data_IF_709432411754
#
_entry.id   IF_709432411754
#
_cell.length_a   1.000
_cell.length_b   1.000
_cell.length_c   1.000
_cell.angle_alpha   90.00
_cell.angle_beta   90.00
_cell.angle_gamma   90.00
#
_symmetry.space_group_name_H-M   'P 1'
#
loop_
_entity.id
_entity.type
_entity.pdbx_description
1 polymer ?
#
# COMPACT_ATOMS: atom_id res chain seq x y z
N UNK A 1 9.25 -4.27 -8.53
CA UNK A 1 10.37 -5.50 -8.68
C UNK A 1 11.39 -5.37 -7.73
N UNK A 2 12.01 -4.19 -7.31
CA UNK A 2 12.90 -4.37 -5.80
C UNK A 2 11.94 -4.46 -4.66
N UNK A 3 10.60 -4.22 -4.42
CA UNK A 3 9.97 -4.39 -3.03
C UNK A 3 9.52 -6.10 -2.95
N UNK A 4 9.71 -6.98 -3.56
CA UNK A 4 10.28 -8.65 -3.23
C UNK A 4 11.25 -8.91 -2.07
N UNK A 5 12.66 -8.10 -2.15
CA UNK A 5 14.36 -8.23 -1.54
C UNK A 5 13.84 -7.44 -0.69
N UNK A 6 13.12 -7.25 -0.28
CA UNK A 6 13.21 -6.05 0.88
C UNK A 6 13.45 -6.36 2.22
N UNK A 7 14.53 -6.37 3.14
CA UNK A 7 13.95 -6.63 4.86
C UNK A 7 12.49 -6.43 4.94
N UNK A 8 11.44 -7.24 5.36
CA UNK A 8 10.44 -6.79 5.67
C UNK A 8 10.52 -7.75 7.70
N UNK A 9 9.83 -6.47 8.45
CA UNK A 9 9.57 -6.82 9.92
C UNK A 9 8.38 -7.22 9.61
N UNK A 10 8.06 -8.82 10.62
CA UNK A 10 6.74 -9.27 10.58
C UNK A 10 5.83 -9.12 12.03
N UNK A 11 4.96 -8.29 12.12
CA UNK A 11 3.63 -8.22 13.08
C UNK A 11 2.82 -9.26 13.29
N UNK A 12 2.99 -10.61 13.58
CA UNK A 12 1.56 -11.60 13.60
C UNK A 12 0.44 -10.84 14.43
N UNK A 13 -0.30 -10.67 14.14
CA UNK A 13 -1.24 -10.13 14.76
C UNK A 13 -2.58 -11.50 14.98
N UNK A 14 -3.13 -12.14 16.47
CA UNK A 14 -3.63 -12.48 16.99
C UNK A 14 -4.48 -12.44 16.25
N UNK A 15 -5.90 -13.39 16.37
CA UNK A 15 -7.20 -13.58 16.33
C UNK A 15 -8.02 -12.78 17.26
N UNK A 16 -7.68 -12.29 18.48
CA UNK A 16 -8.27 -10.98 19.82
C UNK A 16 -7.76 -9.89 18.75
N UNK A 17 -6.63 -9.42 18.64
CA UNK A 17 -5.85 -7.91 17.60
C UNK A 17 -7.19 -8.10 16.79
N UNK A 18 -7.03 -8.91 15.66
CA UNK A 18 -8.13 -8.84 14.57
C UNK A 18 -9.66 -8.91 14.40
N UNK A 19 -10.18 -9.64 15.38
CA UNK A 19 -11.67 -9.29 15.74
C UNK A 19 -11.46 -8.00 16.61
N UNK A 20 -10.85 -7.17 17.30
CA UNK A 20 -10.92 -5.87 18.06
C UNK A 20 -10.97 -5.10 16.86
N UNK A 21 -9.55 -5.09 15.91
CA UNK A 21 -9.59 -4.20 14.74
C UNK A 21 -10.70 -3.77 14.01
N UNK A 22 -11.81 -5.00 13.10
CA UNK A 22 -12.66 -5.02 12.55
C UNK A 22 -14.05 -4.72 13.52
N UNK A 23 -13.95 -5.01 14.76
CA UNK A 23 -15.40 -4.13 15.53
C UNK A 23 -14.50 -3.13 15.62
N UNK A 24 -14.06 -2.34 15.61
CA UNK A 24 -13.49 -0.90 15.61
C UNK A 24 -14.43 0.28 14.61
N UNK A 25 -13.55 -1.04 13.44
CA UNK A 25 -13.93 -0.21 12.17
C UNK A 25 -15.77 -0.19 11.75
N UNK A 26 -16.45 -1.48 12.38
CA UNK A 26 -17.86 -2.03 12.42
C UNK A 26 -18.62 -0.30 13.63
N UNK A 27 -17.97 -0.01 14.67
CA UNK A 27 -18.48 0.38 15.19
C UNK A 27 -18.17 2.21 15.38
N UNK A 28 -17.49 2.57 14.66
CA UNK A 28 -16.71 3.85 14.79
C UNK A 28 -16.78 4.40 13.30
N UNK A 29 -16.39 3.58 12.11
CA UNK A 29 -15.98 3.89 11.00
C UNK A 29 -17.39 3.85 9.65
N UNK A 30 -17.92 2.64 10.09
CA UNK A 30 -19.01 2.45 9.35
C UNK A 30 -20.47 2.92 10.31
N UNK A 31 -20.57 3.20 11.22
CA UNK A 31 -21.49 3.40 12.04
C UNK A 31 -22.12 4.49 11.42
N UNK A 32 -23.17 4.70 10.66
CA UNK A 32 -24.60 5.84 10.80
C UNK A 32 -25.31 6.17 12.13
N UNK A 33 -24.43 7.05 12.58
CA UNK A 33 -24.95 8.16 13.72
C UNK A 33 -25.56 6.91 14.75
N UNK A 34 -25.57 5.42 14.65
CA UNK A 34 -26.92 5.32 15.33
C UNK A 34 -26.73 3.94 16.32
N UNK A 35 -25.67 3.22 15.99
CA UNK A 35 -25.23 1.94 17.28
C UNK A 35 -24.86 2.16 18.26
N UNK A 36 -25.18 1.79 19.51
CA UNK A 36 -24.63 2.16 20.64
C UNK A 36 -24.03 0.94 21.01
N UNK A 37 -23.03 -0.45 20.32
CA UNK A 37 -22.41 -1.21 20.32
C UNK A 37 -20.62 -0.66 20.50
N UNK A 38 -20.25 0.06 22.07
CA UNK A 38 -19.24 0.34 21.94
C UNK A 38 -18.24 -0.93 22.43
N UNK A 39 -17.17 -0.50 22.00
CA UNK A 39 -16.19 -1.73 22.82
C UNK A 39 -15.98 -2.11 24.41
N UNK A 40 -15.75 -2.85 24.60
CA UNK A 40 -15.08 -3.24 26.00
C UNK A 40 -14.14 -2.93 26.47
N UNK A 41 -13.40 -2.69 27.52
CA UNK A 41 -12.42 -2.20 28.13
C UNK A 41 -11.34 -3.21 28.02
N UNK A 42 -11.66 -4.57 27.70
CA UNK A 42 -10.89 -5.12 27.33
C UNK A 42 -10.43 -5.65 25.84
N UNK A 43 -11.68 -5.23 24.76
CA UNK A 43 -10.96 -4.97 23.31
C UNK A 43 -10.03 -3.59 23.12
N UNK A 44 -10.51 -2.48 24.05
CA UNK A 44 -9.88 -1.29 24.05
C UNK A 44 -8.35 -1.49 24.41
N UNK A 45 -8.38 -2.35 25.29
CA UNK A 45 -6.88 -2.85 25.94
C UNK A 45 -6.11 -3.26 24.91
N UNK A 46 -6.61 -4.12 24.30
CA UNK A 46 -5.96 -4.92 23.16
C UNK A 46 -5.38 -3.85 21.97
N UNK A 47 -6.53 -3.06 21.60
CA UNK A 47 -6.18 -1.55 20.59
C UNK A 47 -4.92 -1.07 21.18
N UNK A 48 -4.69 -0.76 22.49
CA UNK A 48 -4.02 0.63 23.09
C UNK A 48 -2.79 -0.40 23.21
N UNK A 49 -2.79 -1.52 23.22
CA UNK A 49 -1.18 -2.17 23.43
C UNK A 49 -0.51 -1.99 22.24
N UNK A 50 -1.54 -2.49 20.65
CA UNK A 50 -0.89 -2.48 19.26
C UNK A 50 -0.18 -1.67 19.16
N UNK A 51 -0.09 -0.51 19.08
CA UNK A 51 0.68 0.81 18.69
C UNK A 51 2.15 0.02 19.20
N UNK A 52 2.09 -0.67 20.75
CA UNK A 52 3.33 -0.47 21.34
C UNK A 52 4.28 -2.28 20.82
N UNK A 53 3.39 -3.03 20.32
CA UNK A 53 3.90 -4.45 19.59
C UNK A 53 4.44 -3.96 18.38
N UNK A 54 3.94 -2.90 17.45
CA UNK A 54 4.44 -2.05 16.22
C UNK A 54 6.02 -1.43 16.38
N UNK A 55 5.95 -0.32 17.63
CA UNK A 55 6.92 -0.05 17.92
C UNK A 55 8.21 -0.47 17.73
N UNK A 56 7.59 -1.80 18.49
CA UNK A 56 9.55 -3.19 19.04
C UNK A 56 9.73 -3.77 17.71
N UNK A 57 9.04 -3.82 16.80
CA UNK A 57 8.93 -4.18 15.15
C UNK A 57 9.58 -3.04 14.26
N UNK A 58 9.07 -2.09 14.92
CA UNK A 58 9.76 -0.81 14.06
C UNK A 58 11.53 -0.65 14.55
N UNK A 59 11.26 -0.73 15.80
CA UNK A 59 12.58 -0.72 16.22
C UNK A 59 14.22 -1.82 16.05
N UNK A 60 13.37 -3.30 16.56
CA UNK A 60 14.18 -4.32 15.76
C UNK A 60 14.37 -4.53 14.44
N UNK A 61 13.35 -4.20 13.66
CA UNK A 61 13.37 -3.97 12.40
C UNK A 61 14.70 -3.13 12.15
N UNK A 62 15.22 -1.81 12.68
CA UNK A 62 15.77 -0.83 12.40
C UNK A 62 15.50 0.35 11.35
N UNK A 63 14.02 0.43 11.13
CA UNK A 63 14.16 1.36 10.26
C UNK A 63 14.31 2.41 10.42
N UNK A 64 14.46 3.75 9.37
CA UNK A 64 14.33 5.07 9.82
C UNK A 64 12.96 5.52 9.62
N UNK A 65 12.72 6.07 10.56
CA UNK A 65 11.55 6.70 10.31
C UNK A 65 10.93 8.02 9.99
N UNK A 66 11.94 8.49 9.66
CA UNK A 66 12.49 9.85 9.20
C UNK A 66 12.28 9.58 7.38
N UNK A 67 12.73 8.48 6.83
CA UNK A 67 12.15 7.95 5.51
C UNK A 67 10.72 7.15 5.65
N UNK A 68 10.20 6.59 6.41
CA UNK A 68 9.25 6.29 6.48
C UNK A 68 8.94 4.62 6.63
N UNK A 69 8.14 4.18 6.32
CA UNK A 69 7.49 2.68 5.92
C UNK A 69 6.16 2.35 5.29
N UNK A 70 6.16 1.53 4.58
CA UNK A 70 4.99 0.97 4.04
C UNK A 70 4.30 -0.29 4.51
N UNK A 71 3.28 -0.48 4.60
CA UNK A 71 2.52 -1.38 5.67
C UNK A 71 1.62 -2.60 4.70
N UNK A 72 1.56 -3.37 4.97
CA UNK A 72 0.58 -4.46 4.28
C UNK A 72 0.42 -5.57 4.99
N UNK A 73 -0.78 -6.38 4.64
CA UNK A 73 -1.89 -6.99 5.19
C UNK A 73 -2.03 -8.60 4.60
N UNK A 74 -1.16 -9.56 5.17
CA UNK A 74 -1.38 -10.84 5.00
C UNK A 74 -0.62 -11.61 3.49
N UNK A 75 -1.02 -10.23 2.32
CA UNK A 75 -0.44 -10.46 0.97
C UNK A 75 -0.84 -9.14 0.07
N UNK A 76 -1.84 -8.50 0.89
CA UNK A 76 -2.29 -7.24 -0.17
C UNK A 76 -1.49 -5.76 0.40
N UNK A 77 -1.02 -5.01 -0.55
CA UNK A 77 -1.24 -3.68 -0.33
C UNK A 77 -2.24 -2.95 -0.51
N UNK A 78 -2.80 -2.23 0.92
CA UNK A 78 -3.78 -1.36 1.00
C UNK A 78 -3.69 -0.24 0.63
N UNK A 79 -3.66 -0.02 -0.78
CA UNK A 79 -3.96 1.22 -1.41
C UNK A 79 -5.43 2.00 -1.05
N UNK A 80 -5.99 2.58 0.05
CA UNK A 80 -7.45 2.93 0.23
C UNK A 80 -7.56 4.37 0.58
N UNK A 81 -6.34 5.03 1.15
CA UNK A 81 -5.92 6.22 1.29
C UNK A 81 -6.33 7.29 0.55
N UNK A 82 -6.16 7.00 -1.19
CA UNK A 82 -6.67 7.72 -1.71
C UNK A 82 -8.27 8.35 -2.26
N UNK A 83 -9.18 7.89 -1.32
CA UNK A 83 -10.60 8.34 -1.60
C UNK A 83 -11.02 9.30 -0.84
N UNK A 84 -11.31 9.18 0.84
CA UNK A 84 -12.17 10.18 1.13
C UNK A 84 -10.70 11.07 1.85
N UNK A 85 -9.65 10.70 1.67
CA UNK A 85 -8.58 11.96 2.05
C UNK A 85 -8.28 12.96 0.66
N UNK A 86 -9.41 12.65 -0.98
CA UNK A 86 -9.16 13.31 -1.52
C UNK A 86 -9.76 14.99 -1.24
N UNK A 87 -10.58 14.65 -0.18
CA UNK A 87 -10.78 16.26 0.12
C UNK A 87 -10.32 16.85 0.92
N UNK A 88 -9.13 16.06 1.36
CA UNK A 88 -8.06 16.84 2.46
C UNK A 88 -7.06 18.09 2.04
N UNK A 89 -7.06 18.86 2.94
CA UNK A 89 -5.69 19.63 2.44
C UNK A 89 -4.63 19.94 1.92
N UNK A 90 -4.17 18.49 2.56
CA UNK A 90 -2.71 17.80 2.50
C UNK A 90 -2.98 17.38 1.23
N UNK A 91 -3.91 16.45 0.62
CA UNK A 91 -3.52 15.82 -0.56
C UNK A 91 -3.30 16.46 -1.82
N UNK A 92 -4.41 17.77 -1.47
CA UNK A 92 -4.68 18.74 -2.49
C UNK A 92 -3.79 19.97 -2.59
N UNK A 93 -2.50 19.62 -1.36
CA UNK A 93 -1.01 20.64 -1.42
C UNK A 93 -0.01 19.83 -1.88
N UNK A 94 0.37 18.24 -1.81
CA UNK A 94 0.85 17.33 -2.09
C UNK A 94 0.72 17.53 -3.99
N UNK A 95 -0.38 17.50 -4.36
CA UNK A 95 -0.83 17.54 -5.87
C UNK A 95 -0.67 18.58 -6.47
N UNK A 96 -0.50 19.66 -5.98
CA UNK A 96 -0.53 20.64 -6.19
C UNK A 96 1.12 20.99 -6.48
N UNK A 97 2.34 20.27 -5.42
CA UNK A 97 3.71 20.36 -5.85
C UNK A 97 3.94 19.16 -6.36
N UNK A 98 3.54 17.65 -6.95
CA UNK A 98 4.00 16.94 -7.91
C UNK A 98 3.20 17.24 -9.20
N UNK A 99 2.34 18.69 -9.26
CA UNK A 99 1.61 18.84 -10.80
C UNK A 99 2.85 19.83 -10.82
N UNK A 100 3.35 20.90 -10.23
CA UNK A 100 4.15 21.89 -10.16
C UNK A 100 5.35 21.07 -10.96
N UNK A 101 6.07 20.13 -10.40
CA UNK A 101 6.76 19.20 -10.70
C UNK A 101 7.29 18.55 -12.08
N UNK A 102 5.48 18.38 -12.72
CA UNK A 102 5.47 17.83 -13.72
C UNK A 102 5.41 19.04 -15.09
N UNK A 103 4.97 19.83 -14.72
CA UNK A 103 4.85 21.13 -15.43
C UNK A 103 6.16 21.81 -15.96
N UNK A 104 7.52 22.08 -14.86
CA UNK A 104 8.42 22.29 -14.81
C UNK A 104 9.74 21.20 -15.99
N UNK A 105 9.48 19.67 -15.88
CA UNK A 105 10.09 18.63 -16.35
C UNK A 105 9.69 18.90 -18.09
N UNK A 106 11.04 18.52 -18.30
CA UNK A 106 11.64 19.11 -20.02
C UNK A 106 10.48 18.22 -20.93
N UNK A 107 10.16 17.13 -20.76
CA UNK A 107 8.92 15.88 -21.01
C UNK A 107 7.90 16.39 -21.11
N UNK A 108 7.03 16.32 -20.00
CA UNK A 108 5.63 17.25 -19.73
C UNK A 108 5.51 18.57 -20.00
N UNK A 109 6.34 19.31 -20.36
CA UNK A 109 6.64 20.95 -20.99
C UNK A 109 4.86 20.85 -21.70
N UNK A 110 3.82 21.03 -20.89
CA UNK A 110 3.13 22.29 -22.12
C UNK A 110 3.64 23.35 -22.04
N UNK A 111 3.02 24.03 -23.48
CA UNK A 111 3.35 25.11 -23.97
C UNK A 111 2.66 26.18 -22.89
N UNK A 112 3.63 27.45 -22.96
CA UNK A 112 3.25 28.56 -21.66
C UNK A 112 1.79 29.09 -22.08
N UNK A 113 0.96 28.92 -21.01
CA UNK A 113 -0.46 29.49 -21.34
C UNK A 113 -1.54 28.59 -21.31
N UNK A 114 -0.48 26.94 -21.87
CA UNK A 114 -1.62 26.14 -21.38
C UNK A 114 -1.97 25.42 -20.20
N UNK A 115 -2.94 24.99 -19.75
CA UNK A 115 -3.56 24.47 -18.61
C UNK A 115 -2.56 22.83 -18.32
N UNK A 116 -2.17 22.45 -17.72
CA UNK A 116 -1.57 20.72 -17.48
C UNK A 116 -3.21 19.66 -17.97
N UNK A 117 -2.21 19.10 -18.61
CA UNK A 117 -3.11 18.43 -19.28
C UNK A 117 -3.76 16.70 -18.55
N UNK A 118 -4.56 16.20 -18.76
CA UNK A 118 -5.69 15.31 -17.63
C UNK A 118 -4.54 14.21 -17.38
N UNK A 119 -3.80 13.94 -17.87
CA UNK A 119 -2.36 12.85 -17.37
C UNK A 119 -1.71 13.27 -16.40
N UNK A 120 -1.34 14.50 -16.37
CA UNK A 120 -0.38 15.33 -15.81
C UNK A 120 -1.38 15.29 -14.19
N UNK A 121 -2.31 15.77 -14.42
CA UNK A 121 -3.31 15.91 -13.21
C UNK A 121 -3.50 14.41 -12.27
N UNK A 122 -3.82 13.54 -13.25
CA UNK A 122 -4.17 11.81 -12.78
C UNK A 122 -2.61 11.71 -12.45
N UNK A 123 -1.10 12.18 -12.99
CA UNK A 123 -0.11 11.53 -12.10
C UNK A 123 0.01 12.17 -10.76
N UNK A 124 -0.09 13.19 -10.70
CA UNK A 124 -0.15 14.35 -9.33
C UNK A 124 -1.13 13.49 -8.18
N UNK A 125 -2.15 13.18 -8.46
CA UNK A 125 -3.21 12.50 -7.57
C UNK A 125 -2.61 11.48 -7.55
N UNK A 126 -2.52 10.49 -8.17
CA UNK A 126 -2.10 8.93 -7.65
C UNK A 126 -0.70 9.18 -7.13
N UNK A 127 0.54 10.22 -7.76
CA UNK A 127 1.45 10.24 -6.36
C UNK A 127 1.00 11.02 -4.94
N UNK A 128 0.14 12.04 -4.77
CA UNK A 128 0.07 12.61 -3.79
C UNK A 128 -0.83 11.02 -2.95
N UNK A 129 -1.49 10.58 -3.37
CA UNK A 129 -2.27 9.46 -2.78
C UNK A 129 -1.07 8.29 -2.52
N UNK A 130 -0.11 7.98 -3.05
CA UNK A 130 1.01 7.31 -2.18
C UNK A 130 1.37 7.89 -1.12
N UNK A 131 2.17 8.96 -1.54
CA UNK A 131 2.72 9.93 -0.49
C UNK A 131 1.91 9.81 0.71
N UNK A 132 0.87 9.94 0.94
CA UNK A 132 -0.46 9.42 2.13
C UNK A 132 -0.44 8.07 2.31
N UNK A 133 0.79 6.86 1.90
CA UNK A 133 0.54 5.41 2.53
C UNK A 133 1.79 5.39 3.10
N UNK A 134 2.96 6.68 3.34
CA UNK A 134 4.18 6.43 3.89
C UNK A 134 3.73 6.46 5.28
N UNK A 135 4.30 5.77 6.16
CA UNK A 135 3.59 5.69 7.71
C UNK A 135 5.00 6.00 8.19
N UNK A 136 5.05 7.14 9.39
CA UNK A 136 6.56 7.75 10.11
C UNK A 136 6.31 7.08 11.68
N UNK A 137 5.08 6.78 12.48
CA UNK A 137 4.84 6.33 13.84
C UNK A 137 4.05 5.33 13.91
N UNK A 138 4.60 4.23 14.85
CA UNK A 138 3.41 3.20 15.20
C UNK A 138 2.28 3.37 15.06
N UNK A 139 1.87 4.57 15.72
CA UNK A 139 0.37 5.08 15.89
C UNK A 139 -0.02 5.27 14.50
N UNK A 140 0.66 5.82 13.37
CA UNK A 140 0.26 6.43 12.16
C UNK A 140 -0.31 4.76 11.39
N UNK A 141 0.46 3.86 11.66
CA UNK A 141 0.33 2.45 11.58
C UNK A 141 -0.56 1.63 11.50
N UNK A 142 -1.03 1.98 13.53
CA UNK A 142 -2.06 1.68 13.65
C UNK A 142 -3.55 2.72 13.26
N UNK A 143 -3.62 3.78 13.12
CA UNK A 143 -4.54 4.45 12.82
C UNK A 143 -4.86 4.12 11.51
N UNK A 144 -3.59 3.68 10.40
CA UNK A 144 -3.90 2.73 8.81
C UNK A 144 -5.07 2.12 8.87
N UNK A 145 -4.80 1.14 9.97
CA UNK A 145 -5.19 -0.22 10.43
C UNK A 145 -6.56 0.01 10.80
N UNK A 146 -6.91 0.61 11.66
CA UNK A 146 -8.12 0.96 12.26
C UNK A 146 -9.71 1.62 11.30
N UNK A 147 -8.51 2.43 10.56
CA UNK A 147 -9.34 3.22 9.44
C UNK A 147 -9.56 2.80 8.29
N UNK A 148 -8.84 1.62 7.87
CA UNK A 148 -8.73 1.34 6.05
C UNK A 148 -9.97 0.56 5.98
N UNK A 149 -10.75 0.54 5.19
CA UNK A 149 -11.97 -0.54 4.46
C UNK A 149 -11.21 -1.47 3.78
N UNK A 150 -9.98 -1.68 2.53
CA UNK A 150 -9.82 -2.23 2.00
C UNK A 150 -8.81 -3.13 3.37
N UNK A 151 -8.26 -2.45 4.69
CA UNK A 151 -7.62 -3.35 5.77
C UNK A 151 -8.89 -4.15 6.69
N UNK A 152 -9.97 -3.68 6.73
CA UNK A 152 -11.55 -4.46 7.27
C UNK A 152 -11.87 -5.58 6.26
N UNK A 153 -11.53 -5.33 4.71
CA UNK A 153 -12.18 -6.13 4.09
C UNK A 153 -11.25 -7.59 4.01
N UNK A 154 -9.80 -7.21 4.09
CA UNK A 154 -8.74 -8.17 3.83
C UNK A 154 -8.71 -8.65 5.48
N UNK A 155 -9.00 -8.15 6.49
CA UNK A 155 -9.51 -8.72 7.58
C UNK A 155 -10.74 -9.89 8.26
N UNK A 156 -11.87 -9.67 7.37
CA UNK A 156 -13.07 -10.11 7.43
C UNK A 156 -12.58 -11.67 6.49
N UNK A 157 -12.11 -11.41 5.04
CA UNK A 157 -11.69 -12.25 4.38
C UNK A 157 -11.05 -13.74 4.98
N UNK A 158 -9.91 -12.99 5.50
CA UNK A 158 -8.78 -13.62 6.61
C UNK A 158 -9.88 -14.45 7.62
N UNK A 159 -10.57 -13.95 8.69
CA UNK A 159 -11.62 -14.76 9.31
C UNK A 159 -12.92 -15.48 8.85
N UNK A 160 -13.55 -15.03 7.60
CA UNK A 160 -14.30 -16.14 7.10
C UNK A 160 -13.76 -17.20 6.29
N UNK A 161 -12.30 -17.69 6.15
CA UNK A 161 -11.60 -18.60 5.73
C UNK A 161 -11.23 -19.35 6.94
N UNK A 162 -11.76 -19.34 8.12
CA UNK A 162 -11.02 -20.03 9.45
C UNK A 162 -12.07 -19.87 10.17
N UNK A 163 -13.43 -20.17 9.77
CA UNK A 163 -14.37 -20.68 10.55
C UNK A 163 -14.74 -21.83 11.53
N UNK A 164 -13.70 -22.77 10.73
CA UNK A 164 -13.72 -23.96 10.84
C UNK A 164 -12.52 -23.93 12.20
N UNK A 165 -11.37 -23.39 12.29
CA UNK A 165 -10.52 -24.16 12.87
C UNK A 165 -9.58 -22.39 13.49
N UNK A 166 -9.53 -22.31 14.60
CA UNK A 166 -9.47 -20.85 15.11
C UNK A 166 -7.43 -21.58 15.14
N UNK A 167 -7.19 -22.48 15.48
CA UNK A 167 -6.01 -22.49 15.79
C UNK A 167 -4.65 -22.53 14.93
N UNK A 168 -5.17 -22.82 13.53
CA UNK A 168 -5.02 -22.11 12.12
C UNK A 168 -4.54 -21.02 12.07
N UNK A 169 -5.41 -20.11 12.46
CA UNK A 169 -5.44 -18.51 12.14
C UNK A 169 -4.43 -17.82 12.33
N UNK A 170 -3.68 -17.38 10.96
CA UNK A 170 -2.33 -16.47 11.24
C UNK A 170 -2.98 -15.03 10.30
N UNK A 171 -2.16 -14.12 10.76
CA UNK A 171 -2.88 -12.59 10.17
C UNK A 171 -0.92 -12.30 10.09
N UNK A 172 -0.97 -11.31 9.33
CA UNK A 172 0.46 -11.38 9.44
C UNK A 172 0.58 -9.11 8.78
N UNK A 173 1.25 -8.15 10.00
CA UNK A 173 1.46 -7.26 9.47
C UNK A 173 2.73 -7.07 8.89
N UNK A 174 2.71 -7.27 7.27
CA UNK A 174 4.24 -7.16 6.88
C UNK A 174 4.98 -5.32 6.81
N UNK A 175 6.20 -4.86 7.74
CA UNK A 175 6.36 -3.16 7.48
C UNK A 175 7.63 -3.48 6.33
N UNK A 176 7.69 -2.75 5.20
CA UNK A 176 8.86 -2.68 4.22
C UNK A 176 9.62 -0.86 4.64
N UNK A 177 10.59 -0.48 4.22
CA UNK A 177 10.85 0.71 4.22
C UNK A 177 10.25 0.91 3.06
N UNK A 178 10.07 2.92 3.25
CA UNK A 178 9.46 3.32 1.75
C UNK A 178 10.46 3.59 1.22
N UNK A 179 10.02 3.03 0.02
CA UNK A 179 11.03 3.96 -1.28
C UNK A 179 10.01 4.54 -2.27
N UNK A 180 10.60 5.75 -2.72
CA UNK A 180 10.25 6.42 -3.25
C UNK A 180 10.42 6.06 -4.85
N UNK A 181 9.42 5.38 -5.52
CA UNK A 181 9.29 4.43 -6.45
C UNK A 181 8.56 5.39 -7.48
N UNK A 182 9.35 5.70 -9.00
CA UNK A 182 8.11 7.18 -9.78
C UNK A 182 7.10 5.97 -10.22
N UNK A 183 5.86 6.22 -10.47
CA UNK A 183 4.49 5.96 -10.98
C UNK A 183 5.40 5.27 -12.38
N UNK A 184 5.81 5.81 -13.35
CA UNK A 184 5.93 5.10 -14.59
C UNK A 184 6.89 3.89 -14.26
N UNK A 185 7.43 3.63 -13.19
CA UNK A 185 8.34 2.58 -12.66
C UNK A 185 7.55 0.89 -11.53
N UNK A 186 6.51 1.19 -11.93
CA UNK A 186 5.34 0.03 -11.31
C UNK A 186 4.80 -0.77 -12.45
N UNK A 187 5.26 -1.75 -12.53
CA UNK A 187 4.52 -2.84 -13.87
C UNK A 187 3.72 -4.07 -13.04
N UNK A 188 2.95 -4.34 -13.53
CA UNK A 188 2.49 -5.81 -13.41
C UNK A 188 2.74 -7.08 -14.18
N UNK A 189 3.38 -8.08 -13.71
CA UNK A 189 3.82 -9.67 -14.53
C UNK A 189 2.65 -10.78 -14.17
N UNK A 190 2.65 -11.00 -15.35
CA UNK A 190 1.31 -12.13 -15.18
C UNK A 190 2.18 -13.61 -15.44
N UNK A 191 1.74 -14.23 -14.37
CA UNK A 191 3.06 -15.47 -14.61
C UNK A 191 2.04 -16.93 -15.15
N UNK A 192 1.81 -17.96 -16.18
CA UNK A 192 1.54 -18.69 -16.69
C UNK A 192 1.62 -19.94 -15.39
N UNK A 193 0.86 -20.59 -15.84
CA UNK A 193 0.62 -22.01 -14.84
C UNK A 193 1.68 -22.60 -14.98
N UNK A 194 3.02 -22.87 -15.97
CA UNK A 194 4.13 -23.22 -16.45
C UNK A 194 4.83 -22.55 -15.59
N UNK A 195 4.74 -21.59 -14.54
CA UNK A 195 5.59 -20.79 -13.78
C UNK A 195 6.62 -19.79 -14.38
N UNK A 196 6.07 -19.67 -15.34
CA UNK A 196 7.12 -18.23 -16.02
C UNK A 196 6.04 -17.20 -16.74
N UNK A 197 7.09 -16.29 -16.80
CA UNK A 197 6.08 -14.77 -16.91
C UNK A 197 6.05 -15.11 -18.65
N UNK A 198 4.51 -14.92 -18.77
CA UNK A 198 3.67 -14.91 -19.79
C UNK A 198 4.12 -13.47 -20.83
N UNK A 199 3.53 -12.37 -19.47
CA UNK A 199 3.42 -10.98 -20.14
C UNK A 199 3.71 -10.05 -19.07
N UNK A 200 4.25 -8.94 -19.17
CA UNK A 200 3.93 -7.76 -18.21
C UNK A 200 3.10 -6.74 -18.58
N UNK A 201 2.59 -5.47 -18.09
CA UNK A 201 2.28 -4.86 -18.42
C UNK A 201 2.70 -2.95 -17.30
N UNK A 202 2.60 -2.24 -17.82
CA UNK A 202 2.55 -1.00 -16.70
C UNK A 202 1.48 -0.72 -15.75
N UNK A 203 1.18 -0.72 -14.65
CA UNK A 203 0.60 -0.93 -13.24
C UNK A 203 -0.75 0.28 -13.64
N UNK A 204 -0.84 1.36 -13.96
CA UNK A 204 -1.12 2.43 -14.27
C UNK A 204 -1.70 2.52 -15.30
N UNK A 205 -2.70 1.68 -15.83
CA UNK A 205 -3.17 1.72 -17.03
C UNK A 205 -4.16 2.93 -17.76
N UNK A 206 -4.52 3.32 -17.04
CA UNK A 206 -4.88 5.38 -17.50
C UNK A 206 -4.23 6.23 -17.47
N UNK A 207 -3.00 5.68 -17.28
CA UNK A 207 -1.86 7.10 -17.32
C UNK A 207 -0.54 6.75 -18.56
N UNK A 208 -0.49 7.85 -18.98
CA UNK A 208 0.68 8.13 -20.00
C UNK A 208 2.11 8.52 -19.74
N UNK A 209 3.06 7.75 -19.55
CA UNK A 209 4.25 7.89 -19.42
C UNK A 209 5.43 8.33 -20.79
N UNK A 210 5.54 9.30 -22.11
CA UNK A 210 6.26 9.42 -22.56
C UNK A 210 7.66 8.70 -22.36
N UNK A 211 8.53 9.31 -21.02
CA UNK A 211 9.44 8.88 -20.78
C UNK A 211 10.28 7.62 -21.07
N UNK A 212 8.80 6.78 -20.69
CA UNK A 212 9.08 4.87 -21.15
C UNK A 212 9.25 4.41 -22.10
N UNK A 213 8.47 5.24 -23.43
CA UNK A 213 8.32 4.67 -24.74
C UNK A 213 9.39 4.48 -25.34
N UNK A 214 10.59 5.21 -25.28
CA UNK A 214 11.88 5.04 -25.92
C UNK A 214 12.52 3.86 -25.32
N UNK A 215 12.24 3.40 -24.38
CA UNK A 215 13.11 2.06 -23.16
C UNK A 215 12.04 1.12 -22.98
N UNK A 216 11.20 0.83 -23.78
CA UNK A 216 10.38 -0.31 -23.67
C UNK A 216 10.53 -1.71 -23.53
N UNK A 217 11.52 -1.31 -25.44
CA UNK A 217 12.56 -2.78 -25.28
C UNK A 217 13.41 -3.35 -24.46
N UNK A 218 14.34 -2.14 -23.61
CA UNK A 218 15.06 -2.15 -22.95
C UNK A 218 14.64 -2.85 -21.39
N UNK A 219 13.09 -2.28 -20.62
CA UNK A 219 12.63 -2.62 -19.98
C UNK A 219 12.34 -4.06 -20.11
N UNK A 220 11.51 -4.85 -21.02
CA UNK A 220 11.01 -5.74 -21.62
C UNK A 220 12.28 -6.77 -21.64
N UNK A 221 13.33 -6.53 -21.75
CA UNK A 221 14.99 -7.56 -21.57
C UNK A 221 14.96 -7.39 -20.03
N UNK A 222 15.29 -6.06 -19.29
CA UNK A 222 15.15 -6.49 -18.01
C UNK A 222 14.53 -6.96 -16.94
N UNK A 223 13.33 -7.08 -17.36
CA UNK A 223 11.93 -7.37 -16.76
C UNK A 223 12.25 -8.85 -16.76
N UNK A 224 11.97 -9.78 -17.82
CA UNK A 224 12.24 -11.13 -18.47
C UNK A 224 13.35 -11.73 -17.92
N UNK A 225 14.96 -11.14 -17.85
CA UNK A 225 15.68 -11.67 -17.14
C UNK A 225 15.85 -11.63 -15.77
N UNK A 226 15.04 -10.67 -15.42
CA UNK A 226 14.62 -10.78 -13.68
C UNK A 226 13.84 -11.87 -13.58
N UNK A 227 12.86 -12.15 -14.07
CA UNK A 227 11.65 -13.35 -13.90
C UNK A 227 12.95 -14.93 -14.43
N UNK A 228 13.48 -14.99 -15.05
CA UNK A 228 14.28 -15.90 -15.63
C UNK A 228 15.53 -16.11 -14.76
N UNK A 229 15.73 -15.62 -13.65
CA UNK A 229 17.08 -15.49 -12.82
C UNK A 229 16.38 -15.84 -11.51
N UNK A 230 15.50 -15.05 -10.95
CA UNK A 230 14.85 -15.13 -9.49
C UNK A 230 13.83 -15.86 -9.34
N UNK A 231 12.71 -16.16 -10.17
CA UNK A 231 11.73 -17.08 -10.26
C UNK A 231 12.23 -18.75 -10.79
N UNK A 232 12.19 -19.57 -9.08
CA UNK A 232 12.86 -21.26 -9.86
C UNK A 232 12.22 -21.96 -11.10
N UNK A 233 12.71 -22.13 -11.47
CA UNK A 233 12.68 -23.22 -12.78
C UNK A 233 11.56 -24.35 -12.71
N UNK A 234 11.70 -24.72 -11.09
CA UNK A 234 10.22 -25.59 -10.50
C UNK A 234 9.77 -25.02 -9.28
N UNK A 235 8.93 -24.85 -8.97
CA UNK A 235 8.09 -24.71 -7.95
C UNK A 235 7.40 -26.61 -7.60
N UNK A 236 8.40 -27.24 -6.67
CA UNK A 236 7.95 -28.34 -6.62
C UNK A 236 5.99 -28.42 -6.16
#
# INVERSE_FOLDING_TARGET
LVALMQRHEIVTLDLAEVKCLRKYFECYVLADHGMETMLSAEEERILKELPKKIDRALQDGGFDLEQGVGVYVTTQTVKDTTLDYASSSEIKESMKKHLQTLCDHPVYRSQPGLLPDTNMILQSYFRAGLDQSKLCSAQEIHDFLINSAKVDFELQRLMGAYEDDEESFTCELAIIPWEDIPLSCYYRGFIGKNGKLNAFCQYFNFLYFPEVVPHAQKLRKQVQAYFEEFIPKNPQ
#
